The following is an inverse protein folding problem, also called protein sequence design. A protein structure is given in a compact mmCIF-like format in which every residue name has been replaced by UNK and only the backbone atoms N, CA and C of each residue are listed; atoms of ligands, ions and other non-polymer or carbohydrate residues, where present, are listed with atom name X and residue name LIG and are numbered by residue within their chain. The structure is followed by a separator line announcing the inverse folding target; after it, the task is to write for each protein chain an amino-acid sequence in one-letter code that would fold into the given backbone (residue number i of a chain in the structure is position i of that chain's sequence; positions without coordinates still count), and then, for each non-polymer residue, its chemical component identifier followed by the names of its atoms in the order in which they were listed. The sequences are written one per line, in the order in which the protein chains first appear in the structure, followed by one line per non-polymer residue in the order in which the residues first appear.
data_IF_136037378286
#
_entry.id   IF_136037378286
#
_cell.length_a   1.000
_cell.length_b   1.000
_cell.length_c   1.000
_cell.angle_alpha   90.00
_cell.angle_beta   90.00
_cell.angle_gamma   90.00
#
_symmetry.space_group_name_H-M   'P 1'
#
loop_
_entity.id
_entity.type
_entity.pdbx_description
1 polymer ?
#
# COMPACT_ATOMS: atom_id res chain seq x y z
N UNK A 1 -17.65 -37.75 11.44
CA UNK A 1 -17.44 -36.92 9.72
C UNK A 1 -17.16 -35.25 10.31
N UNK A 2 -16.29 -35.14 9.86
CA UNK A 2 -15.62 -33.71 10.33
C UNK A 2 -15.86 -33.16 8.34
N UNK A 3 -17.35 -32.36 8.45
CA UNK A 3 -17.11 -31.52 7.22
C UNK A 3 -15.81 -31.06 6.78
N UNK A 4 -14.97 -30.78 5.88
CA UNK A 4 -14.43 -29.90 5.09
C UNK A 4 -15.11 -28.43 4.84
N UNK A 5 -15.02 -27.68 5.53
CA UNK A 5 -15.25 -26.25 5.14
C UNK A 5 -14.35 -25.87 4.17
N UNK A 6 -14.04 -26.03 3.26
CA UNK A 6 -13.50 -25.34 2.00
C UNK A 6 -13.84 -24.28 1.03
N UNK A 7 -13.03 -23.46 1.89
CA UNK A 7 -13.38 -21.73 2.08
C UNK A 7 -13.15 -21.22 1.05
N UNK A 8 -13.92 -21.18 -0.08
CA UNK A 8 -13.96 -20.62 -1.15
C UNK A 8 -13.66 -18.58 -0.89
N UNK A 9 -12.41 -18.46 -1.22
CA UNK A 9 -12.43 -17.11 -0.96
C UNK A 9 -13.21 -16.12 -1.64
N UNK A 10 -14.24 -15.51 -1.17
CA UNK A 10 -14.96 -14.53 -1.56
C UNK A 10 -14.59 -13.77 -2.24
N UNK A 11 -15.13 -13.46 -3.93
CA UNK A 11 -15.01 -12.40 -4.68
C UNK A 11 -14.33 -10.94 -4.05
N UNK A 12 -15.51 -10.14 -2.88
CA UNK A 12 -15.26 -9.79 -2.40
C UNK A 12 -13.57 -9.28 -1.69
N UNK A 13 -13.14 -10.48 -1.56
CA UNK A 13 -11.35 -10.53 -0.77
C UNK A 13 -10.58 -10.31 -1.42
N UNK A 14 -10.98 -10.38 -3.03
CA UNK A 14 -9.67 -10.62 -3.78
C UNK A 14 -9.63 -8.92 -4.54
N UNK A 15 -9.97 -7.80 -3.71
CA UNK A 15 -9.81 -6.38 -4.71
C UNK A 15 -8.86 -5.73 -3.52
N UNK A 16 -8.26 -4.58 -3.49
CA UNK A 16 -7.50 -4.17 -3.00
C UNK A 16 -7.05 -2.53 -3.64
N UNK A 17 -6.80 -1.69 -2.22
CA UNK A 17 -6.67 -0.13 -3.26
C UNK A 17 -5.23 -0.01 -2.88
N UNK A 18 -5.00 0.84 -3.55
CA UNK A 18 -3.10 1.32 -3.86
C UNK A 18 -3.39 2.74 -4.42
N UNK A 19 -3.26 2.95 -2.76
CA UNK A 19 -2.69 4.75 -2.92
C UNK A 19 -1.65 5.14 -3.40
N UNK A 20 -1.21 6.05 -4.43
CA UNK A 20 0.05 6.51 -3.92
C UNK A 20 0.83 8.17 -4.56
N UNK A 21 0.99 8.69 -3.48
CA UNK A 21 1.27 9.75 -2.78
C UNK A 21 2.51 10.56 -3.07
N UNK A 22 2.79 11.61 -3.07
CA UNK A 22 3.87 12.65 -3.77
C UNK A 22 4.79 12.60 -2.28
N UNK A 23 5.39 11.85 -2.11
CA UNK A 23 6.68 11.18 -1.92
C UNK A 23 8.11 10.39 -2.60
N UNK A 24 9.07 10.37 -2.62
CA UNK A 24 10.09 10.08 -3.08
C UNK A 24 10.20 8.13 -2.88
N UNK A 25 9.93 7.55 -3.92
CA UNK A 25 9.83 5.93 -3.91
C UNK A 25 8.78 5.66 -4.26
N UNK A 26 8.54 6.58 -5.29
CA UNK A 26 7.14 5.56 -6.01
C UNK A 26 7.27 4.10 -6.80
N UNK A 27 8.87 3.86 -6.86
CA UNK A 27 8.79 2.59 -7.74
C UNK A 27 8.04 1.63 -6.22
N UNK A 28 8.06 1.76 -5.14
CA UNK A 28 7.22 1.16 -4.24
C UNK A 28 5.66 0.55 -4.67
N UNK A 29 4.90 2.23 -5.41
CA UNK A 29 3.83 1.26 -5.87
C UNK A 29 3.60 0.72 -7.09
N UNK A 30 4.32 1.28 -8.14
CA UNK A 30 4.39 0.25 -9.22
C UNK A 30 4.83 -1.43 -8.82
N UNK A 31 5.49 -1.42 -8.23
CA UNK A 31 5.98 -2.75 -7.82
C UNK A 31 4.64 -3.43 -7.10
N UNK A 32 4.29 -2.76 -6.12
CA UNK A 32 3.09 -3.24 -5.56
C UNK A 32 1.74 -3.41 -6.59
N UNK A 33 1.71 -2.74 -7.28
CA UNK A 33 0.65 -2.97 -8.57
C UNK A 33 0.82 -4.32 -8.86
N UNK A 34 2.27 -4.70 -9.63
CA UNK A 34 2.87 -5.59 -10.21
C UNK A 34 2.36 -6.82 -9.43
N UNK A 35 3.35 -7.05 -8.11
CA UNK A 35 3.39 -7.97 -7.29
C UNK A 35 1.61 -8.60 -6.99
N UNK A 36 0.36 -7.29 -7.04
CA UNK A 36 -0.91 -7.39 -6.38
C UNK A 36 -1.43 -8.46 -8.04
N UNK A 37 -1.52 -7.83 -9.26
CA UNK A 37 -1.63 -8.60 -10.53
C UNK A 37 -1.08 -9.83 -10.59
N UNK A 38 0.25 -10.34 -10.35
CA UNK A 38 0.84 -11.58 -10.03
C UNK A 38 0.45 -12.78 -9.53
N UNK A 39 -0.46 -11.43 -8.43
CA UNK A 39 -1.15 -12.54 -6.79
C UNK A 39 -2.82 -12.66 -7.78
N UNK A 40 -3.14 -12.24 -8.83
CA UNK A 40 -4.63 -12.56 -9.17
C UNK A 40 -5.35 -11.63 -8.87
N UNK A 41 -4.96 -10.56 -8.04
CA UNK A 41 -5.79 -9.47 -7.20
C UNK A 41 -6.47 -8.05 -8.13
N UNK A 42 -7.43 -7.71 -7.68
CA UNK A 42 -8.20 -6.58 -8.71
C UNK A 42 -7.52 -5.63 -7.48
N UNK A 43 -7.01 -4.48 -8.26
CA UNK A 43 -6.08 -3.38 -7.78
C UNK A 43 -7.18 -2.35 -8.02
N UNK A 44 -7.07 -1.62 -7.45
CA UNK A 44 -7.83 0.11 -7.39
C UNK A 44 -7.02 0.94 -7.19
N UNK A 45 -6.36 1.77 -8.09
CA UNK A 45 -5.38 2.70 -8.00
C UNK A 45 -5.91 3.82 -8.15
N UNK A 46 -5.36 4.63 -7.15
CA UNK A 46 -5.57 6.30 -7.07
C UNK A 46 -4.01 6.87 -6.66
N UNK A 47 -3.74 8.00 -7.58
CA UNK A 47 -2.60 8.57 -7.69
C UNK A 47 -2.55 9.80 -7.23
N UNK A 48 -1.84 10.94 -6.66
CA UNK A 48 -1.90 12.46 -6.05
C UNK A 48 -1.70 12.72 -6.88
N UNK A 49 -1.50 14.16 -7.35
CA UNK A 49 -0.89 14.92 -8.33
C UNK A 49 0.63 14.78 -7.99
N UNK A 50 0.92 15.27 -6.94
CA UNK A 50 2.30 15.51 -6.59
C UNK A 50 3.36 13.70 -6.71
N UNK A 51 2.33 12.62 -6.77
CA UNK A 51 3.07 11.23 -7.00
C UNK A 51 3.30 11.13 -9.00
N UNK A 52 2.57 12.24 -9.48
CA UNK A 52 2.75 11.55 -10.72
C UNK A 52 3.76 12.67 -10.96
N UNK A 53 4.37 13.45 -10.62
CA UNK A 53 5.84 14.37 -10.50
C UNK A 53 6.84 13.74 -9.95
N UNK A 54 6.60 13.07 -8.97
CA UNK A 54 7.86 12.17 -8.18
C UNK A 54 7.86 10.88 -9.61
N UNK A 55 7.02 10.62 -10.27
CA UNK A 55 7.00 9.37 -11.27
C UNK A 55 8.07 10.24 -12.11
N UNK A 56 7.71 11.18 -12.75
CA UNK A 56 8.62 11.51 -14.42
C UNK A 56 9.96 12.06 -13.36
N UNK A 57 10.06 11.84 -12.20
CA UNK A 57 11.33 12.02 -11.73
C UNK A 57 12.60 11.31 -11.25
N UNK A 58 11.72 10.15 -11.08
CA UNK A 58 12.56 9.00 -10.35
C UNK A 58 12.12 7.81 -11.45
N UNK A 59 11.32 7.91 -12.34
CA UNK A 59 11.65 6.25 -12.99
C UNK A 59 11.10 6.97 -14.70
N UNK A 60 11.14 5.89 -15.70
CA UNK A 60 10.96 5.94 -16.99
C UNK A 60 9.29 5.86 -17.38
N UNK A 61 8.57 5.28 -16.05
CA UNK A 61 6.95 5.18 -16.21
C UNK A 61 6.15 6.72 -16.67
N UNK A 62 5.62 6.40 -18.16
CA UNK A 62 4.49 7.75 -18.41
C UNK A 62 3.27 7.40 -17.01
N UNK A 63 2.32 8.71 -17.08
CA UNK A 63 1.44 8.48 -15.62
C UNK A 63 0.16 7.05 -16.63
N UNK A 64 0.14 7.29 -18.40
CA UNK A 64 -0.29 5.84 -19.13
C UNK A 64 -0.24 4.35 -18.53
N UNK A 65 1.37 4.33 -18.32
CA UNK A 65 1.97 2.94 -18.19
C UNK A 65 1.58 2.57 -16.63
N UNK A 66 1.65 3.61 -15.70
CA UNK A 66 1.24 3.06 -14.48
C UNK A 66 -0.09 3.37 -14.52
N UNK A 67 -1.35 4.01 -15.10
CA UNK A 67 -2.46 3.40 -15.15
C UNK A 67 -2.32 1.99 -15.73
N UNK A 68 -1.99 1.46 -16.75
CA UNK A 68 -2.24 0.61 -17.73
C UNK A 68 -1.76 -1.12 -16.24
N UNK A 69 -1.06 -0.67 -15.37
CA UNK A 69 -0.62 -1.85 -14.04
C UNK A 69 -1.48 -1.83 -13.63
N UNK A 70 -2.95 -0.88 -12.88
CA UNK A 70 -4.02 -1.48 -12.44
C UNK A 70 -5.02 -1.87 -13.11
N UNK A 71 -6.03 -2.83 -12.69
CA UNK A 71 -7.27 -3.36 -12.73
C UNK A 71 -8.51 -2.14 -12.91
N UNK A 72 -8.61 -1.17 -12.42
CA UNK A 72 -9.41 0.04 -12.10
C UNK A 72 -8.58 1.25 -11.60
N UNK A 73 -8.66 2.35 -12.26
CA UNK A 73 -7.68 3.50 -12.11
C UNK A 73 -8.95 4.17 -11.63
N UNK A 74 -8.84 4.93 -10.49
CA UNK A 74 -10.07 6.43 -9.98
C UNK A 74 -9.48 7.79 -10.29
N UNK A 75 -9.61 8.76 -10.29
CA UNK A 75 -9.58 9.61 -10.53
C UNK A 75 -9.60 10.43 -8.95
N UNK A 76 -8.99 11.23 -8.80
CA UNK A 76 -8.55 11.29 -7.19
C UNK A 76 -9.58 12.24 -6.93
N UNK A 77 -10.13 13.26 -7.92
CA UNK A 77 -11.07 14.38 -7.32
C UNK A 77 -12.89 13.11 -7.34
N UNK A 78 -12.59 12.26 -7.69
CA UNK A 78 -14.21 11.35 -7.36
C UNK A 78 -14.25 10.83 -6.43
N UNK A 79 -14.89 11.69 -5.62
CA UNK A 79 -15.48 11.30 -3.99
C UNK A 79 -16.82 10.45 -4.26
N UNK A 80 -17.47 10.33 -5.74
CA UNK A 80 -18.61 9.20 -5.93
C UNK A 80 -18.22 7.78 -6.03
N UNK A 81 -16.77 7.46 -6.34
CA UNK A 81 -16.17 6.56 -6.69
C UNK A 81 -16.22 4.74 -5.69
N UNK A 82 -16.39 3.56 -6.44
CA UNK A 82 -17.16 2.67 -5.53
C UNK A 82 -15.95 2.37 -3.90
N UNK A 83 -14.81 2.93 -4.33
CA UNK A 83 -13.46 2.88 -3.29
C UNK A 83 -14.12 4.04 -2.02
N UNK A 84 -15.06 4.95 -2.38
CA UNK A 84 -15.59 5.83 -1.06
C UNK A 84 -16.50 5.65 -0.11
N UNK A 85 -17.59 4.18 -0.99
CA UNK A 85 -18.03 4.05 0.61
C UNK A 85 -17.56 1.87 1.07
N UNK A 86 -17.86 2.43 2.36
CA UNK A 86 -17.51 0.94 3.12
C UNK A 86 -18.52 0.18 2.86
N UNK A 87 -19.72 0.07 1.60
CA UNK A 87 -20.50 -1.25 1.31
C UNK A 87 -19.60 -2.16 0.18
N UNK A 88 -18.55 -1.24 -0.82
CA UNK A 88 -17.53 -1.81 -1.47
C UNK A 88 -16.42 -2.45 -0.96
N UNK A 89 -16.61 -3.83 -0.55
CA UNK A 89 -15.99 -4.38 0.05
C UNK A 89 -14.33 -4.87 -0.68
N UNK A 90 -13.46 -4.57 0.03
CA UNK A 90 -11.59 -4.49 -0.59
C UNK A 90 -11.31 -5.17 0.80
N UNK A 91 -10.22 -6.07 0.39
CA UNK A 91 -9.28 -6.86 1.35
C UNK A 91 -8.31 -6.01 2.06
N UNK A 92 -8.16 -4.77 1.75
CA UNK A 92 -7.65 -3.40 2.73
C UNK A 92 -7.06 -2.07 1.26
N UNK A 93 -6.42 -1.51 2.40
CA UNK A 93 -6.02 -0.46 1.16
C UNK A 93 -3.99 -0.31 1.88
N UNK A 94 -3.15 -0.35 0.33
CA UNK A 94 -1.68 0.03 1.22
C UNK A 94 -1.49 1.55 0.08
N UNK A 95 -0.80 2.24 0.89
CA UNK A 95 -0.30 3.59 0.61
C UNK A 95 0.81 3.31 0.39
N UNK A 96 1.68 3.98 -0.87
CA UNK A 96 2.97 3.08 -1.20
C UNK A 96 3.31 3.88 -2.22
N UNK A 97 4.42 5.00 -2.52
CA UNK A 97 4.68 5.73 -0.80
C UNK A 97 3.46 6.33 -0.13
N UNK A 98 3.66 6.31 1.19
CA UNK A 98 2.84 7.51 2.08
C UNK A 98 3.61 8.81 2.22
N UNK A 99 3.05 9.73 1.40
CA UNK A 99 4.38 11.41 1.90
C UNK A 99 3.23 11.79 3.64
N UNK A 100 4.31 12.89 3.97
CA UNK A 100 3.77 13.46 5.10
C UNK A 100 2.28 13.72 5.33
N UNK A 101 2.19 14.69 3.96
CA UNK A 101 0.36 15.38 3.98
C UNK A 101 -0.41 14.01 3.89
N UNK A 102 -0.43 12.90 3.24
CA UNK A 102 -1.39 12.08 3.26
C UNK A 102 -1.74 11.48 4.48
N UNK A 103 -0.21 11.44 5.36
CA UNK A 103 -0.54 10.66 6.04
C UNK A 103 -0.94 11.41 7.64
N UNK A 104 -0.67 12.78 7.51
CA UNK A 104 -1.41 13.80 7.82
C UNK A 104 -3.19 14.07 7.82
N UNK A 105 -3.46 14.00 6.99
CA UNK A 105 -4.82 14.29 6.16
C UNK A 105 -5.57 12.65 6.70
N UNK A 106 -5.00 12.03 6.70
CA UNK A 106 -5.74 10.48 7.29
C UNK A 106 -5.80 10.77 9.01
N UNK A 107 -4.96 11.10 9.83
CA UNK A 107 -4.42 11.13 10.59
C UNK A 107 -5.81 12.07 11.06
N UNK A 108 -5.76 13.05 11.33
CA UNK A 108 -6.90 13.99 11.77
C UNK A 108 -8.26 14.03 10.85
N UNK A 109 -8.85 12.80 9.61
CA UNK A 109 -9.99 13.06 9.17
C UNK A 109 -10.59 13.31 8.33
N UNK A 110 -9.26 13.98 7.65
CA UNK A 110 -9.53 15.22 6.28
C UNK A 110 -9.78 14.04 5.07
N UNK A 111 -10.42 14.35 4.58
CA UNK A 111 -10.84 13.48 3.29
C UNK A 111 -10.84 14.16 2.08
N UNK A 112 -10.03 15.39 1.39
CA UNK A 112 -9.71 16.58 0.98
C UNK A 112 -9.79 15.40 -0.68
N UNK A 113 -9.60 13.94 -0.80
CA UNK A 113 -9.18 13.83 -1.82
C UNK A 113 -9.82 12.18 -1.62
N UNK A 114 -10.33 11.85 -2.75
CA UNK A 114 -10.22 10.21 -2.89
C UNK A 114 -9.62 8.76 -2.63
N UNK A 115 -7.76 9.42 -2.24
CA UNK A 115 -7.01 8.66 -1.82
C UNK A 115 -7.12 8.77 -0.20
N UNK A 116 -7.46 9.87 0.41
CA UNK A 116 -8.16 10.44 1.84
C UNK A 116 -9.59 9.81 2.44
N UNK A 117 -10.43 10.04 1.85
CA UNK A 117 -10.86 9.25 1.70
C UNK A 117 -11.22 7.92 2.02
N UNK A 118 -10.72 7.16 0.88
CA UNK A 118 -10.82 5.81 0.56
C UNK A 118 -9.60 4.90 2.04
N UNK A 119 -8.82 5.57 2.25
CA UNK A 119 -8.37 5.48 3.55
C UNK A 119 -9.26 5.43 4.75
N UNK A 120 -9.99 6.40 4.86
CA UNK A 120 -10.70 6.81 6.06
C UNK A 120 -11.83 5.21 6.15
N UNK A 121 -12.33 5.02 4.83
CA UNK A 121 -13.19 3.97 4.59
C UNK A 121 -12.36 2.90 5.18
N UNK A 122 -11.45 2.55 4.74
CA UNK A 122 -11.25 1.17 4.91
C UNK A 122 -10.49 1.34 6.71
N UNK A 123 -10.24 2.23 7.18
CA UNK A 123 -9.91 2.46 8.69
C UNK A 123 -11.23 2.31 9.59
N UNK A 124 -12.57 2.81 9.04
CA UNK A 124 -13.84 3.05 9.62
C UNK A 124 -14.37 0.99 8.88
N UNK A 125 -14.17 0.97 8.36
CA UNK A 125 -14.58 -0.85 8.57
C UNK A 125 -13.37 -1.50 8.73
N UNK A 126 -12.95 -1.69 9.76
CA UNK A 126 -11.62 -2.36 10.12
C UNK A 126 -11.23 -3.30 8.87
N UNK A 127 -10.54 -2.76 8.30
CA UNK A 127 -9.89 -3.10 7.04
C UNK A 127 -8.50 -2.93 7.45
N UNK A 128 -7.20 -3.90 6.78
CA UNK A 128 -6.02 -3.12 7.18
C UNK A 128 -5.51 -2.05 5.98
N UNK A 129 -4.96 -1.42 6.99
CA UNK A 129 -4.65 0.01 6.08
C UNK A 129 -3.36 0.18 6.20
N UNK A 130 -2.46 -0.06 5.32
CA UNK A 130 -0.79 0.10 5.49
C UNK A 130 -0.26 1.46 4.88
N UNK A 131 0.84 1.97 5.64
CA UNK A 131 1.68 2.78 5.42
C UNK A 131 2.89 3.24 4.85
N UNK A 132 3.19 3.15 3.79
CA UNK A 132 4.53 2.78 3.61
C UNK A 132 5.00 4.46 3.01
N UNK A 133 5.03 5.20 4.73
CA UNK A 133 5.72 6.34 5.25
C UNK A 133 6.62 6.73 4.78
N UNK A 134 7.18 7.30 3.74
CA UNK A 134 8.53 7.93 3.06
C UNK A 134 8.73 9.02 3.79
N UNK A 135 9.62 9.51 4.84
CA UNK A 135 10.08 11.00 5.41
C UNK A 135 11.35 10.45 6.41
N UNK A 136 12.69 11.36 5.92
CA UNK A 136 13.44 11.09 6.71
C UNK A 136 14.08 12.94 6.56
N UNK A 137 14.93 13.48 8.20
CA UNK A 137 14.26 13.10 9.58
C UNK A 137 13.09 13.68 9.97
N UNK A 138 12.81 12.45 10.51
CA UNK A 138 11.24 12.60 11.40
C UNK A 138 11.77 13.69 12.83
N UNK A 139 10.41 14.63 12.64
CA UNK A 139 10.41 15.37 13.86
C UNK A 139 9.03 15.34 14.77
N UNK A 140 9.02 15.71 15.98
CA UNK A 140 8.11 14.70 17.28
C UNK A 140 6.46 14.82 16.44
N UNK A 141 6.38 16.27 15.47
CA UNK A 141 5.29 15.93 14.97
C UNK A 141 5.15 15.11 13.91
N UNK A 142 5.67 14.40 12.96
CA UNK A 142 5.41 13.07 11.97
C UNK A 142 5.66 11.77 12.89
N UNK A 143 6.14 11.84 13.95
CA UNK A 143 5.70 10.71 15.30
C UNK A 143 4.62 10.66 15.85
N UNK A 144 3.85 11.68 16.48
CA UNK A 144 3.03 11.98 17.02
C UNK A 144 1.82 11.55 15.66
N UNK A 145 1.77 11.63 14.70
CA UNK A 145 0.25 11.94 13.74
C UNK A 145 1.36 9.90 13.25
N UNK A 146 2.28 9.31 13.44
CA UNK A 146 2.03 7.88 13.49
C UNK A 146 1.60 7.41 14.79
N UNK A 147 1.72 7.74 15.63
CA UNK A 147 1.31 6.80 16.61
C UNK A 147 0.10 6.81 17.33
N UNK A 148 -0.49 8.12 16.71
CA UNK A 148 -2.43 8.50 16.43
C UNK A 148 -2.93 7.47 15.21
N UNK A 149 -2.06 7.14 14.12
CA UNK A 149 -2.56 6.21 13.23
C UNK A 149 -2.90 4.68 13.22
N UNK A 150 -1.56 4.61 14.41
CA UNK A 150 -1.08 3.03 14.97
C UNK A 150 -2.52 2.56 15.87
N UNK A 151 -2.76 4.03 16.51
CA UNK A 151 -3.91 3.43 17.43
C UNK A 151 -5.16 3.69 16.79
N UNK A 152 -5.64 4.61 15.64
CA UNK A 152 -6.41 3.98 14.97
C UNK A 152 -6.96 2.70 14.14
N UNK A 153 -5.74 2.06 14.43
CA UNK A 153 -5.58 0.31 13.72
C UNK A 153 -4.95 0.50 12.48
N UNK A 154 -4.16 2.11 11.81
CA UNK A 154 -3.18 1.61 10.67
C UNK A 154 -1.80 1.30 10.66
N UNK A 155 -1.55 0.43 9.88
CA UNK A 155 -0.02 -0.32 10.03
C UNK A 155 1.24 0.86 9.62
N UNK A 156 1.71 1.90 10.34
CA UNK A 156 2.87 2.28 9.48
C UNK A 156 3.62 1.54 9.11
N UNK A 157 4.34 1.17 7.68
CA UNK A 157 5.48 0.52 7.38
C UNK A 157 6.69 1.04 6.86
N UNK A 158 7.35 1.92 6.85
CA UNK A 158 8.50 2.42 6.14
C UNK A 158 9.00 1.46 5.56
N UNK A 159 9.85 2.21 4.48
CA UNK A 159 10.30 1.10 3.21
C UNK A 159 11.43 0.93 3.40
N UNK A 160 12.02 0.14 5.01
CA UNK A 160 13.28 0.08 5.56
C UNK A 160 14.15 -1.13 4.63
N UNK A 161 15.64 -1.04 4.01
CA UNK A 161 16.44 -2.33 3.59
C UNK A 161 16.48 -3.60 4.71
N UNK A 162 15.98 -4.47 4.28
CA UNK A 162 16.02 -5.64 5.08
C UNK A 162 17.70 -6.61 4.72
N UNK A 163 18.59 -5.99 5.28
CA UNK A 163 19.86 -6.08 5.16
C UNK A 163 20.12 -7.66 5.52
N UNK A 164 19.56 -8.35 5.99
CA UNK A 164 19.76 -9.68 6.29
C UNK A 164 19.63 -10.47 5.34
N UNK A 165 18.73 -10.49 4.10
CA UNK A 165 18.21 -10.48 2.72
C UNK A 165 19.51 -10.62 1.57
N UNK A 166 20.27 -9.66 2.14
CA UNK A 166 21.89 -9.89 1.46
C UNK A 166 20.95 -9.28 -0.18
N UNK A 167 20.43 -7.90 -0.27
CA UNK A 167 20.18 -7.58 -1.81
C UNK A 167 21.21 -7.51 -2.14
N UNK A 168 20.97 -7.94 -3.98
CA UNK A 168 22.05 -7.45 -4.81
C UNK A 168 21.39 -5.89 -5.69
N UNK A 169 20.79 -5.93 -5.40
CA UNK A 169 19.93 -4.45 -6.27
C UNK A 169 19.56 -3.73 -5.41
N UNK A 170 18.95 -2.54 -5.82
CA UNK A 170 17.78 -1.89 -5.44
C UNK A 170 16.38 -2.41 -5.66
N UNK A 171 16.40 -3.13 -6.65
CA UNK A 171 15.01 -3.96 -6.90
C UNK A 171 14.70 -4.88 -5.79
N UNK A 172 15.65 -5.59 -5.66
CA UNK A 172 15.41 -6.40 -4.38
C UNK A 172 15.06 -5.77 -3.23
N UNK A 173 15.91 -4.76 -3.09
CA UNK A 173 14.75 -4.33 -1.32
C UNK A 173 13.44 -3.21 -1.53
N UNK A 174 13.21 -2.72 -2.96
CA UNK A 174 11.77 -2.48 -3.25
C UNK A 174 11.14 -3.95 -3.04
N UNK A 175 11.57 -4.86 -3.43
CA UNK A 175 10.47 -6.17 -3.45
C UNK A 175 10.68 -6.99 -2.62
N UNK A 176 11.12 -6.57 -1.43
CA UNK A 176 11.57 -6.85 -0.22
C UNK A 176 10.50 -6.24 0.81
N UNK A 177 11.17 -5.03 0.65
CA UNK A 177 9.71 -4.22 1.21
C UNK A 177 8.13 -4.05 0.83
N UNK A 178 8.00 -4.37 -0.53
CA UNK A 178 6.63 -4.44 -0.83
C UNK A 178 6.19 -5.86 -0.46
N UNK A 179 6.78 -6.79 -0.57
CA UNK A 179 5.80 -8.38 -0.10
C UNK A 179 6.50 -8.27 1.19
N UNK A 180 7.08 -7.68 2.06
CA UNK A 180 6.77 -7.32 3.50
C UNK A 180 5.30 -6.97 3.45
N UNK A 181 5.05 -6.05 3.19
CA UNK A 181 3.76 -5.13 3.68
C UNK A 181 2.76 -6.02 2.57
N UNK A 182 2.57 -6.65 1.60
CA UNK A 182 1.61 -7.69 1.35
C UNK A 182 1.60 -8.71 2.29
N UNK A 183 2.59 -9.00 3.24
CA UNK A 183 2.05 -9.80 4.42
C UNK A 183 0.77 -9.68 5.17
N UNK A 184 0.90 -8.22 5.37
CA UNK A 184 -0.08 -7.87 6.12
C UNK A 184 -1.44 -7.55 6.30
N UNK A 185 -1.66 -8.40 4.43
CA UNK A 185 -2.66 -8.59 3.86
C UNK A 185 -2.88 -9.98 3.89
N UNK A 186 -2.01 -10.76 4.67
CA UNK A 186 -2.11 -12.29 4.09
C UNK A 186 -1.60 -13.13 2.70
N UNK A 187 -1.23 -12.18 2.13
CA UNK A 187 -0.64 -12.34 0.97
C UNK A 187 0.80 -13.06 0.91
N UNK A 188 0.92 -13.95 0.34
CA UNK A 188 2.29 -14.57 0.39
C UNK A 188 2.83 -14.40 -1.06
N UNK A 189 3.35 -13.33 -1.38
CA UNK A 189 4.17 -12.86 -2.46
C UNK A 189 6.02 -13.73 -2.42
N UNK A 190 6.14 -14.84 -3.44
CA UNK A 190 7.14 -15.34 -3.32
C UNK A 190 8.30 -14.91 -3.08
N UNK A 191 8.85 -13.42 -4.15
CA UNK A 191 10.29 -12.99 -4.10
C UNK A 191 10.60 -12.60 -2.71
N UNK A 192 9.91 -12.54 -1.57
CA UNK A 192 10.21 -11.98 0.04
C UNK A 192 11.27 -13.45 0.43
N UNK A 193 12.48 -12.75 0.67
CA UNK A 193 13.51 -13.85 1.34
C UNK A 193 13.19 -13.41 2.88
N UNK A 194 12.67 -14.92 3.54
CA UNK A 194 12.19 -15.12 4.91
C UNK A 194 13.20 -15.18 5.62
N UNK A 195 13.22 -14.76 6.99
CA UNK A 195 14.43 -15.21 7.92
C UNK A 195 13.84 -16.65 8.31
N UNK A 196 15.16 -17.57 8.29
CA UNK A 196 14.73 -18.96 9.24
C UNK A 196 15.26 -19.52 10.12
N UNK A 197 16.67 -17.84 10.96
CA UNK A 197 16.89 -18.81 12.12
C UNK A 197 18.29 -18.06 11.41
N UNK A 198 19.26 -18.36 12.31
CA UNK A 198 20.71 -18.38 12.47
C UNK A 198 20.86 -19.97 12.07
N UNK A 199 21.59 -20.06 11.00
CA UNK A 199 22.09 -21.54 9.94
C UNK A 199 23.27 -22.14 10.93
N UNK A 200 23.12 -23.25 12.17
CA UNK A 200 24.58 -23.60 12.52
C UNK A 200 26.00 -23.44 11.52
N UNK A 201 26.76 -23.41 11.84
CA UNK A 201 28.00 -23.36 11.76
C UNK A 201 28.58 -24.67 11.40
#
# INVERSE_FOLDING_TARGET
MAEDVNGAVSISDNRIIVGISGASGVAYGVRALEALSELGLETHLVVTKAALLTLSQETDFTPDQLSAKASVVHKLADVGATIASGSFRTRGMIVAPCSVRTMSEIATGVTSSLLTRAADVTLKERRPLVLMVRETPLHLGHLRTMTALAEMGAVIAPPLPALYARPGSVEEIIDQSVGRALDLFGLDWRPVKRWSGLQPS
#
